data_IF_322035173074
#
_entry.id   IF_322035173074
#
_cell.length_a   1.000
_cell.length_b   1.000
_cell.length_c   1.000
_cell.angle_alpha   90.00
_cell.angle_beta   90.00
_cell.angle_gamma   90.00
#
_symmetry.space_group_name_H-M   'P 1'
#
loop_
_entity.id
_entity.type
_entity.pdbx_description
1 polymer ?
#
# COMPACT_ATOMS: atom_id res chain seq x y z
N UNK A 1 1.76 39.32 -11.90
CA UNK A 1 2.44 38.34 -11.53
C UNK A 1 1.60 36.94 -11.14
N UNK A 2 1.31 36.27 -12.21
CA UNK A 2 0.64 34.95 -11.62
C UNK A 2 1.20 34.19 -10.95
N UNK A 3 1.03 33.99 -9.77
CA UNK A 3 1.62 32.91 -8.82
C UNK A 3 1.89 31.68 -9.63
N UNK A 4 2.97 30.93 -9.96
CA UNK A 4 3.18 29.44 -10.46
C UNK A 4 2.22 28.81 -9.52
N UNK A 5 1.16 28.83 -9.79
CA UNK A 5 0.13 27.63 -9.31
C UNK A 5 1.20 26.14 -8.94
N UNK A 6 1.62 25.76 -7.92
CA UNK A 6 2.70 24.01 -7.78
C UNK A 6 1.32 23.68 -8.45
N UNK A 7 1.05 22.91 -9.61
CA UNK A 7 0.46 21.78 -9.54
C UNK A 7 0.38 20.67 -8.95
N UNK A 8 -0.71 20.79 -7.98
CA UNK A 8 -0.99 20.05 -6.62
C UNK A 8 -1.65 18.96 -6.72
N UNK A 9 -1.33 18.16 -6.35
CA UNK A 9 -2.22 16.06 -7.27
C UNK A 9 -3.72 16.32 -6.79
N UNK A 10 -3.79 15.76 -7.64
CA UNK A 10 -5.87 15.59 -7.98
C UNK A 10 -6.22 15.40 -6.07
N UNK A 11 -5.46 14.22 -5.35
CA UNK A 11 -5.85 13.78 -3.82
C UNK A 11 -5.57 14.96 -2.93
N UNK A 12 -4.79 15.87 -3.53
CA UNK A 12 -4.16 17.17 -2.15
C UNK A 12 -4.73 17.56 -2.33
N UNK A 13 -5.47 18.30 -4.12
CA UNK A 13 -6.99 19.10 -4.15
C UNK A 13 -8.16 18.27 -3.45
N UNK A 14 -8.29 17.11 -3.37
CA UNK A 14 -9.97 16.90 -3.53
C UNK A 14 -10.25 16.67 -1.71
N UNK A 15 -9.23 16.36 -1.43
CA UNK A 15 -8.56 15.78 0.47
C UNK A 15 -8.64 17.44 1.34
N UNK A 16 -7.97 17.92 0.26
CA UNK A 16 -7.70 19.65 0.73
C UNK A 16 -6.60 19.63 1.98
N UNK A 17 -5.42 18.48 1.11
CA UNK A 17 -4.32 18.71 2.83
C UNK A 17 -2.91 18.71 1.52
N UNK A 18 -1.96 18.64 2.12
CA UNK A 18 -0.87 18.65 1.15
C UNK A 18 0.49 17.73 1.66
N UNK A 19 1.38 17.17 0.56
CA UNK A 19 2.16 15.83 1.37
C UNK A 19 3.30 16.57 1.95
N UNK A 20 3.23 17.94 1.32
CA UNK A 20 4.78 18.37 2.28
C UNK A 20 4.11 18.68 3.99
N UNK A 21 3.14 18.53 4.31
CA UNK A 21 2.83 18.76 5.57
C UNK A 21 3.35 17.79 6.53
N UNK A 22 3.23 16.38 5.66
CA UNK A 22 3.93 15.55 6.39
C UNK A 22 5.05 14.70 5.95
N UNK A 23 5.66 15.17 5.06
CA UNK A 23 7.03 14.78 4.01
C UNK A 23 8.05 16.01 3.95
N UNK A 24 9.54 15.25 4.25
CA UNK A 24 9.89 13.92 4.74
C UNK A 24 9.49 13.21 5.76
N UNK A 25 9.28 12.19 5.79
CA UNK A 25 8.88 10.86 7.22
C UNK A 25 10.30 10.26 6.95
N UNK A 26 11.02 10.11 8.43
CA UNK A 26 12.09 9.50 8.88
C UNK A 26 11.10 8.12 9.48
N UNK A 27 10.96 7.35 7.92
CA UNK A 27 10.57 5.64 8.81
C UNK A 27 11.37 4.64 9.55
N UNK A 28 13.09 5.13 9.61
CA UNK A 28 13.43 4.49 10.61
C UNK A 28 14.78 5.50 10.83
N UNK A 29 15.75 5.22 11.45
CA UNK A 29 16.98 5.91 11.87
C UNK A 29 18.01 6.28 10.35
N UNK A 30 17.67 5.30 9.45
CA UNK A 30 18.25 5.53 8.06
C UNK A 30 17.84 5.72 6.83
N UNK A 31 16.35 5.38 7.20
CA UNK A 31 15.37 5.07 5.97
C UNK A 31 14.25 6.46 5.98
N UNK A 32 14.40 7.69 4.94
CA UNK A 32 13.54 8.64 4.94
C UNK A 32 13.06 8.67 3.29
N UNK A 33 11.36 8.96 3.83
CA UNK A 33 10.47 8.65 3.10
C UNK A 33 10.33 10.30 2.26
N UNK A 34 10.24 9.87 1.25
CA UNK A 34 9.62 11.52 0.24
C UNK A 34 9.09 11.59 -0.47
N UNK A 35 7.69 13.01 -0.70
CA UNK A 35 6.41 12.98 -1.89
C UNK A 35 7.28 13.38 -2.73
N UNK A 36 6.69 12.43 -3.94
CA UNK A 36 7.42 13.62 -5.40
C UNK A 36 6.63 13.48 -6.27
N UNK A 37 6.22 14.23 -7.32
CA UNK A 37 5.28 13.92 -8.45
C UNK A 37 6.02 13.72 -9.78
N UNK A 38 4.78 12.95 -10.58
CA UNK A 38 5.38 12.19 -11.59
C UNK A 38 6.71 12.77 -12.45
N UNK A 39 6.92 13.44 -12.86
CA UNK A 39 8.02 14.32 -13.73
C UNK A 39 9.34 14.07 -13.24
N UNK A 40 9.85 13.98 -10.85
CA UNK A 40 10.33 13.73 -10.68
C UNK A 40 10.87 12.31 -10.65
N UNK A 41 9.75 11.38 -10.28
CA UNK A 41 9.71 10.00 -9.86
C UNK A 41 9.97 9.09 -11.33
N UNK A 42 9.40 9.72 -12.78
CA UNK A 42 9.64 9.07 -13.60
C UNK A 42 10.93 8.31 -13.70
N UNK A 43 12.48 9.62 -13.98
CA UNK A 43 13.84 9.15 -13.82
C UNK A 43 13.88 8.43 -12.86
N UNK A 44 13.03 7.68 -11.61
CA UNK A 44 14.10 6.73 -10.53
C UNK A 44 13.19 5.55 -10.86
N UNK A 45 11.74 5.52 -11.48
CA UNK A 45 10.96 4.15 -11.67
C UNK A 45 11.79 3.49 -12.73
N UNK A 46 12.35 4.68 -13.96
CA UNK A 46 13.07 4.10 -15.01
C UNK A 46 14.41 3.27 -14.73
N UNK A 47 15.26 3.93 -13.22
CA UNK A 47 16.07 3.52 -13.13
C UNK A 47 16.26 2.12 -11.83
N UNK A 48 15.15 1.81 -11.05
CA UNK A 48 14.95 1.17 -10.41
C UNK A 48 14.23 -0.26 -10.57
N UNK A 49 12.83 -0.01 -11.31
CA UNK A 49 12.35 -1.04 -11.56
C UNK A 49 12.78 -2.20 -12.46
N UNK A 50 13.68 -2.42 -13.16
CA UNK A 50 14.06 -3.32 -14.05
C UNK A 50 14.82 -3.87 -13.22
N UNK A 51 15.71 -3.67 -11.98
CA UNK A 51 16.46 -4.17 -10.90
C UNK A 51 15.62 -5.06 -10.26
N UNK A 52 14.61 -4.06 -9.49
CA UNK A 52 13.11 -4.77 -8.63
C UNK A 52 12.41 -6.19 -8.88
N UNK A 53 11.70 -5.97 -10.20
CA UNK A 53 11.46 -6.70 -11.25
C UNK A 53 11.62 -7.67 -11.83
N UNK A 54 13.17 -7.61 -11.85
CA UNK A 54 13.94 -8.26 -12.60
C UNK A 54 13.78 -8.80 -14.32
N UNK A 55 12.91 -7.59 -14.97
CA UNK A 55 12.54 -7.38 -16.12
C UNK A 55 13.79 -7.31 -17.03
N UNK A 56 14.15 -8.24 -17.94
CA UNK A 56 14.29 -7.92 -19.19
C UNK A 56 13.76 -6.41 -20.00
N UNK A 57 14.11 -5.77 -20.58
CA UNK A 57 13.52 -4.44 -21.73
C UNK A 57 12.79 -5.56 -22.87
N UNK A 58 12.62 -6.58 -22.91
CA UNK A 58 11.72 -7.38 -23.76
C UNK A 58 10.80 -7.48 -23.55
N UNK A 59 10.59 -7.98 -22.17
CA UNK A 59 9.32 -8.71 -21.69
C UNK A 59 8.84 -7.03 -20.63
N UNK A 60 8.85 -6.22 -20.88
CA UNK A 60 8.32 -5.67 -19.59
C UNK A 60 6.49 -5.68 -19.82
N UNK A 61 5.68 -5.94 -18.84
CA UNK A 61 4.60 -6.01 -18.55
C UNK A 61 4.07 -4.47 -18.11
N UNK A 62 5.01 -3.83 -17.77
CA UNK A 62 4.56 -2.49 -17.11
C UNK A 62 4.70 -1.65 -18.39
N UNK A 63 5.39 -1.81 -19.67
CA UNK A 63 5.13 -1.02 -20.63
C UNK A 63 3.87 -0.67 -21.48
N UNK A 64 3.54 0.19 -21.06
CA UNK A 64 2.31 0.48 -21.91
C UNK A 64 2.39 0.99 -23.87
N UNK A 65 2.40 0.28 -23.83
CA UNK A 65 2.62 0.17 -25.90
C UNK A 65 2.13 1.22 -26.58
N UNK A 66 0.56 1.02 -25.88
CA UNK A 66 -0.23 2.11 -26.83
C UNK A 66 -0.17 3.38 -26.63
N UNK A 67 -0.34 3.56 -25.64
CA UNK A 67 -0.68 4.62 -25.29
C UNK A 67 0.18 5.81 -24.07
N UNK A 68 1.57 5.66 -24.16
CA UNK A 68 2.64 6.33 -23.30
C UNK A 68 2.00 7.81 -22.63
N UNK A 69 1.50 8.78 -23.23
CA UNK A 69 1.10 10.13 -23.36
C UNK A 69 0.00 10.26 -22.35
N UNK A 70 -1.21 9.31 -22.41
CA UNK A 70 -2.14 9.26 -21.68
C UNK A 70 -1.90 8.91 -20.36
N UNK A 71 -0.80 7.83 -20.03
CA UNK A 71 -0.16 7.04 -18.62
C UNK A 71 -0.01 8.04 -18.14
N UNK A 72 1.09 8.92 -18.61
CA UNK A 72 1.89 10.47 -18.06
C UNK A 72 0.85 11.11 -17.82
N UNK A 73 -0.09 11.33 -18.26
CA UNK A 73 -0.93 12.81 -18.27
C UNK A 73 -1.88 12.24 -17.10
N UNK A 74 -2.24 11.25 -16.94
CA UNK A 74 -3.18 10.84 -16.36
C UNK A 74 -1.88 10.41 -14.65
N UNK A 75 -0.52 10.07 -14.58
CA UNK A 75 -0.04 10.08 -13.48
C UNK A 75 0.39 11.33 -13.08
N UNK A 76 0.78 12.43 -13.96
CA UNK A 76 1.12 14.09 -13.52
C UNK A 76 0.06 14.63 -12.80
N UNK A 77 -1.28 14.35 -13.25
CA UNK A 77 -2.57 14.64 -12.16
C UNK A 77 -2.61 13.83 -11.00
N UNK A 78 -3.02 12.47 -11.22
CA UNK A 78 -3.32 11.93 -9.74
C UNK A 78 -2.31 11.19 -9.20
N UNK A 79 -1.08 10.86 -9.27
CA UNK A 79 -0.04 10.03 -9.27
C UNK A 79 0.59 10.70 -8.23
N UNK A 80 0.61 10.44 -6.95
CA UNK A 80 1.44 9.97 -5.96
C UNK A 80 2.61 9.16 -5.33
N UNK A 81 3.97 9.82 -5.67
CA UNK A 81 5.24 9.00 -5.30
C UNK A 81 5.59 9.48 -4.36
N UNK A 82 5.92 8.04 -3.46
CA UNK A 82 6.56 8.14 -2.03
C UNK A 82 8.00 7.15 -2.54
N UNK A 83 9.51 8.49 -2.38
CA UNK A 83 10.65 7.57 -2.24
C UNK A 83 11.69 6.87 -1.20
N UNK A 84 11.27 6.05 -1.25
CA UNK A 84 12.40 5.52 0.05
C UNK A 84 13.62 5.63 0.02
N UNK A 85 14.27 6.66 0.83
CA UNK A 85 15.74 6.41 0.37
C UNK A 85 16.61 6.09 2.05
N UNK A 86 17.62 5.56 1.66
CA UNK A 86 18.92 5.48 2.73
C UNK A 86 19.64 6.69 2.78
N UNK A 87 19.81 6.95 3.78
CA UNK A 87 20.38 8.52 4.25
C UNK A 87 21.70 8.02 4.27
N UNK A 88 22.16 6.64 4.54
CA UNK A 88 23.46 6.32 4.89
C UNK A 88 24.21 5.90 3.86
N UNK A 89 24.02 5.54 2.42
CA UNK A 89 24.40 5.05 1.45
C UNK A 89 24.10 6.39 -0.17
N UNK A 90 23.22 7.03 0.61
CA UNK A 90 21.85 7.88 -0.63
C UNK A 90 21.55 7.24 -1.63
N UNK A 91 20.80 6.04 -1.65
CA UNK A 91 20.55 4.91 -2.63
C UNK A 91 19.14 5.22 -2.53
N UNK A 92 18.71 4.44 -3.30
CA UNK A 92 16.77 4.72 -3.63
C UNK A 92 16.67 3.06 -2.86
N UNK A 93 15.68 2.97 -1.53
CA UNK A 93 15.45 1.61 -0.98
C UNK A 93 14.46 0.82 -2.16
N UNK A 94 13.30 2.29 -2.37
CA UNK A 94 12.29 1.71 -2.84
C UNK A 94 11.21 2.75 -3.36
N UNK A 95 10.27 2.44 -4.17
CA UNK A 95 9.27 3.08 -4.24
C UNK A 95 7.67 2.76 -4.47
N UNK A 96 6.47 3.69 -3.76
CA UNK A 96 5.14 3.11 -3.52
C UNK A 96 4.75 4.59 -4.56
N UNK A 97 3.70 3.56 -5.62
CA UNK A 97 3.04 4.57 -6.85
C UNK A 97 2.10 4.68 -6.33
N UNK A 98 0.81 5.33 -5.44
CA UNK A 98 -0.52 5.84 -5.66
C UNK A 98 -1.08 6.44 -6.51
N UNK A 99 -2.29 6.44 -6.80
CA UNK A 99 -3.47 7.07 -7.39
C UNK A 99 -4.41 7.34 -6.94
N UNK A 100 -5.01 9.07 -6.99
CA UNK A 100 -6.42 8.74 -6.03
C UNK A 100 -7.10 8.05 -7.01
N UNK A 101 -8.47 6.87 -6.83
CA UNK A 101 -8.94 6.15 -7.19
C UNK A 101 -10.31 7.21 -7.30
N UNK A 102 -10.67 7.64 -5.97
CA UNK A 102 -12.18 8.07 -6.08
C UNK A 102 -12.29 8.81 -5.15
N UNK A 103 -13.00 10.02 -4.83
CA UNK A 103 -13.27 11.36 -3.12
C UNK A 103 -12.74 9.68 -2.32
N UNK A 104 -12.70 8.75 -1.84
CA UNK A 104 -12.66 8.24 -0.44
C UNK A 104 -11.45 7.44 -0.66
N UNK A 105 -10.90 7.14 -1.68
CA UNK A 105 -10.01 6.33 -2.17
C UNK A 105 -8.14 6.25 -2.58
N UNK A 106 -7.48 6.13 -1.79
CA UNK A 106 -6.30 6.04 -2.48
C UNK A 106 -5.58 4.18 -2.78
N UNK A 107 -5.48 4.46 -4.21
CA UNK A 107 -5.18 2.86 -5.31
C UNK A 107 -3.67 3.28 -4.88
N UNK A 108 -2.86 2.27 -4.30
CA UNK A 108 -1.71 1.47 -4.25
C UNK A 108 -1.19 1.05 -6.13
N UNK A 109 -1.07 1.34 -6.85
CA UNK A 109 -0.28 0.89 -8.44
C UNK A 109 0.73 0.08 -7.86
N UNK A 110 1.54 0.30 -7.40
CA UNK A 110 3.01 -0.09 -7.16
C UNK A 110 3.24 0.09 -5.82
N UNK A 111 3.95 -1.36 -5.27
CA UNK A 111 4.95 -0.66 -4.35
C UNK A 111 6.20 -1.55 -4.14
N UNK A 112 7.56 -1.17 -4.18
CA UNK A 112 8.40 -1.51 -5.11
C UNK A 112 9.99 -1.92 -3.95
N UNK A 113 10.08 -2.34 -3.68
CA UNK A 113 11.77 -2.30 -2.67
C UNK A 113 13.03 -3.12 -3.00
N UNK A 114 13.93 -2.36 -3.13
CA UNK A 114 15.35 -3.12 -4.06
C UNK A 114 15.68 -4.42 -2.99
N UNK A 115 16.02 -5.49 -3.36
CA UNK A 115 16.44 -6.41 -2.83
C UNK A 115 16.65 -6.41 -1.78
N UNK A 116 18.01 -5.77 -1.13
CA UNK A 116 18.61 -5.40 -0.02
C UNK A 116 17.76 -4.98 0.89
N UNK A 117 16.37 -4.09 0.57
CA UNK A 117 15.86 -3.70 1.53
C UNK A 117 14.42 -4.58 1.91
N UNK A 118 14.68 -5.21 1.07
CA UNK A 118 13.59 -6.65 1.67
C UNK A 118 13.49 -7.31 2.88
N UNK A 119 12.14 -7.13 3.60
CA UNK A 119 12.00 -8.02 4.85
C UNK A 119 12.68 -7.19 6.16
N UNK A 120 12.87 -5.75 5.89
CA UNK A 120 13.34 -5.34 6.89
C UNK A 120 12.33 -4.22 7.65
N UNK A 121 10.89 -4.65 7.53
CA UNK A 121 9.41 -3.79 7.66
C UNK A 121 9.06 -2.88 7.56
N UNK A 122 9.93 -2.29 6.60
CA UNK A 122 9.47 -0.91 5.91
C UNK A 122 8.42 -0.78 5.54
N UNK A 123 8.03 -1.47 4.25
CA UNK A 123 6.55 -1.67 3.91
C UNK A 123 5.66 -1.18 4.77
N UNK A 124 5.20 -2.41 5.73
CA UNK A 124 4.71 -2.16 7.33
C UNK A 124 4.45 -0.57 7.73
N UNK A 125 5.53 -0.09 7.95
CA UNK A 125 5.83 0.59 9.18
C UNK A 125 5.44 1.56 8.08
N UNK A 126 5.74 1.97 6.70
CA UNK A 126 5.39 2.79 6.05
C UNK A 126 3.75 3.24 5.35
N UNK A 127 3.19 2.15 5.39
CA UNK A 127 1.61 1.97 5.29
C UNK A 127 1.05 2.29 6.87
N UNK A 128 1.42 1.57 8.20
CA UNK A 128 1.12 2.52 8.64
C UNK A 128 0.61 3.63 9.31
N UNK A 129 1.74 4.55 9.03
CA UNK A 129 2.23 6.03 9.29
C UNK A 129 1.00 6.45 7.41
N UNK A 130 0.96 5.71 6.59
CA UNK A 130 0.44 6.57 5.41
C UNK A 130 -1.32 6.31 5.62
N UNK A 131 -1.98 5.57 6.45
CA UNK A 131 -3.02 4.92 6.67
C UNK A 131 -3.72 5.82 8.04
N UNK A 132 -2.77 6.65 8.75
CA UNK A 132 -2.78 7.27 9.46
C UNK A 132 -3.03 8.89 9.58
N UNK A 133 -2.27 9.30 8.47
CA UNK A 133 -2.24 10.52 7.60
C UNK A 133 -3.59 10.51 7.07
N UNK A 134 -3.69 9.22 6.02
CA UNK A 134 -5.12 9.58 5.27
C UNK A 134 -6.43 9.05 5.97
N UNK A 135 -6.12 8.51 7.48
CA UNK A 135 -7.63 8.75 8.55
C UNK A 135 -7.71 10.08 8.56
N UNK A 136 -6.67 11.15 8.82
CA UNK A 136 -6.86 12.23 9.59
C UNK A 136 -7.58 12.96 8.37
N UNK A 137 -7.50 12.84 7.44
CA UNK A 137 -7.62 13.64 6.24
C UNK A 137 -9.25 13.28 6.01
N UNK A 138 -9.82 12.01 6.54
CA UNK A 138 -11.10 11.88 5.94
C UNK A 138 -11.33 10.47 5.29
N UNK A 139 -9.87 10.39 5.00
CA UNK A 139 -10.02 9.06 3.57
C UNK A 139 -10.50 8.18 3.91
N UNK A 140 -11.49 7.28 3.00
CA UNK A 140 -12.43 6.43 3.95
C UNK A 140 -11.33 4.93 3.67
N UNK A 141 -10.37 4.76 2.73
CA UNK A 141 -9.68 3.31 1.88
C UNK A 141 -8.71 3.40 1.32
N UNK A 142 -7.65 2.37 1.26
CA UNK A 142 -6.37 1.89 0.74
C UNK A 142 -7.15 0.91 0.02
N UNK A 143 -6.73 1.20 -1.23
CA UNK A 143 -6.60 -0.51 -2.11
C UNK A 143 -5.51 -0.69 -3.23
N UNK A 144 -5.68 -1.83 -3.43
CA UNK A 144 -4.56 -2.35 -4.62
C UNK A 144 -4.74 -3.60 -4.97
N UNK A 145 -4.30 -3.94 -6.38
CA UNK A 145 -4.21 -5.21 -7.12
C UNK A 145 -3.20 -6.02 -6.76
N UNK A 146 -3.19 -6.97 -6.44
CA UNK A 146 -2.09 -7.95 -6.08
C UNK A 146 -2.22 -9.52 -6.67
N UNK A 147 -1.84 -9.83 -8.03
CA UNK A 147 -1.91 -11.05 -8.64
C UNK A 147 -2.34 -12.16 -7.49
N UNK A 148 -2.97 -12.85 -7.68
CA UNK A 148 -3.15 -14.23 -7.31
C UNK A 148 -2.50 -14.99 -7.21
N UNK A 149 -1.15 -15.18 -7.46
CA UNK A 149 -0.33 -16.19 -7.58
C UNK A 149 0.40 -15.72 -6.49
N UNK A 150 0.73 -14.28 -6.03
CA UNK A 150 1.78 -13.47 -5.51
C UNK A 150 1.44 -13.65 -3.82
N UNK A 151 1.27 -15.29 -3.25
CA UNK A 151 0.66 -15.47 -2.04
C UNK A 151 1.73 -14.96 -0.87
N UNK A 152 3.13 -14.23 -1.10
CA UNK A 152 3.66 -13.64 0.27
C UNK A 152 3.63 -12.20 -0.24
N UNK A 153 3.02 -11.73 -1.06
CA UNK A 153 2.58 -10.44 -0.43
C UNK A 153 0.93 -10.52 -0.10
N UNK A 154 0.11 -10.84 -0.57
CA UNK A 154 -1.31 -11.34 0.02
C UNK A 154 -1.34 -11.31 1.26
N UNK A 155 -0.09 -12.45 1.77
CA UNK A 155 0.04 -13.03 3.31
C UNK A 155 0.03 -11.48 4.07
N UNK A 156 1.16 -10.81 3.40
CA UNK A 156 1.71 -9.14 4.62
C UNK A 156 0.16 -8.50 4.42
N UNK A 157 -0.14 -8.37 3.48
CA UNK A 157 -1.22 -7.33 3.17
C UNK A 157 -2.20 -7.94 4.55
N UNK A 158 -2.90 -9.22 4.44
CA UNK A 158 -3.93 -9.61 5.41
C UNK A 158 -3.22 -9.42 6.83
N UNK A 159 -1.91 -9.61 7.07
CA UNK A 159 -1.61 -8.92 8.45
C UNK A 159 -1.10 -8.12 8.61
N UNK A 160 -1.61 -6.72 7.71
CA UNK A 160 -1.70 -5.59 7.77
C UNK A 160 -3.15 -4.88 7.92
N UNK A 161 -4.33 -5.88 8.13
CA UNK A 161 -5.39 -5.49 7.73
C UNK A 161 -5.92 -5.31 7.20
N UNK A 162 -5.44 -5.46 5.52
CA UNK A 162 -6.10 -5.41 4.84
C UNK A 162 -7.03 -6.67 4.10
N UNK A 163 -8.51 -6.73 3.30
CA UNK A 163 -9.17 -7.47 3.03
C UNK A 163 -9.57 -7.77 1.15
N UNK A 164 -9.87 -9.11 1.44
CA UNK A 164 -9.76 -9.45 -0.42
C UNK A 164 -11.50 -8.36 -0.57
N UNK A 165 -11.84 -7.29 -1.00
CA UNK A 165 -12.81 -6.98 -1.52
C UNK A 165 -12.98 -7.12 -3.04
N UNK A 166 -12.71 -7.85 -3.75
CA UNK A 166 -12.79 -8.29 -5.28
C UNK A 166 -11.77 -8.96 -5.85
N UNK A 167 -12.19 -9.55 -7.06
CA UNK A 167 -11.33 -9.72 -8.31
C UNK A 167 -11.67 -9.21 -9.86
N UNK A 168 -10.34 -9.04 -10.61
CA UNK A 168 -10.15 -8.70 -10.92
C UNK A 168 -9.40 -9.65 -12.39
N UNK A 169 -9.91 -9.90 -13.21
CA UNK A 169 -9.03 -10.29 -15.05
C UNK A 169 -7.83 -9.19 -15.70
N UNK A 170 -6.77 -8.95 -15.40
CA UNK A 170 -6.23 -7.94 -15.78
C UNK A 170 -5.43 -8.94 -17.50
N UNK A 171 -5.04 -8.23 -18.80
CA UNK A 171 -4.67 -8.38 -19.75
C UNK A 171 -2.96 -8.43 -19.30
N UNK A 172 -2.29 -8.01 -18.28
CA UNK A 172 -1.52 -7.91 -18.46
C UNK A 172 -0.67 -8.67 -16.98
N UNK A 173 -1.50 -9.16 -16.61
CA UNK A 173 -1.37 -10.00 -14.99
C UNK A 173 -2.38 -10.89 -14.72
N UNK A 174 -2.73 -10.96 -15.44
CA UNK A 174 -3.75 -12.12 -15.56
C UNK A 174 -4.90 -12.02 -14.30
N UNK A 175 -5.40 -12.88 -13.67
CA UNK A 175 -6.13 -12.97 -12.03
C UNK A 175 -5.75 -12.10 -11.25
N UNK A 176 -6.44 -10.97 -11.07
CA UNK A 176 -5.81 -10.47 -9.79
C UNK A 176 -6.87 -10.15 -8.66
N UNK A 177 -6.21 -9.90 -7.34
CA UNK A 177 -7.32 -9.93 -6.41
C UNK A 177 -7.18 -8.58 -5.85
N UNK A 178 -8.11 -7.86 -5.92
CA UNK A 178 -8.78 -6.79 -5.34
C UNK A 178 -8.73 -6.60 -3.53
N UNK A 179 -7.93 -5.62 -2.61
CA UNK A 179 -7.33 -6.00 -1.24
C UNK A 179 -7.99 -4.81 -0.93
N UNK A 180 -8.28 -4.58 0.22
CA UNK A 180 -8.92 -3.05 0.88
C UNK A 180 -8.57 -3.01 2.01
N UNK A 181 -7.86 -1.79 2.78
CA UNK A 181 -7.73 -1.61 4.01
C UNK A 181 -8.92 -0.52 4.27
N UNK A 182 -9.87 -0.40 5.41
CA UNK A 182 -10.41 0.19 5.25
C UNK A 182 -10.29 1.17 6.72
N UNK A 183 -10.31 2.66 6.44
CA UNK A 183 -9.51 3.27 7.49
C UNK A 183 -11.10 3.80 8.95
N UNK A 184 -11.75 4.21 8.21
CA UNK A 184 -12.88 4.35 9.26
C UNK A 184 -13.36 3.14 10.14
N UNK A 185 -13.59 4.13 11.02
CA UNK A 185 -14.76 2.89 12.13
C UNK A 185 -15.77 2.13 11.60
N UNK A 186 -15.60 1.00 11.70
CA UNK A 186 -17.12 -0.07 11.18
C UNK A 186 -17.32 -0.11 9.69
N UNK A 187 -16.30 0.68 8.80
CA UNK A 187 -16.61 0.16 7.31
C UNK A 187 -16.25 -1.13 7.25
N UNK A 188 -14.74 -1.91 7.53
CA UNK A 188 -14.88 -3.29 7.60
C UNK A 188 -15.95 -4.22 8.11
N UNK A 189 -16.41 -3.71 9.22
CA UNK A 189 -17.65 -4.75 9.75
C UNK A 189 -18.62 -4.74 8.87
N UNK A 190 -18.99 -3.11 8.76
CA UNK A 190 -19.81 -3.33 7.52
C UNK A 190 -19.65 -4.10 6.34
N UNK A 191 -18.76 -4.31 5.50
CA UNK A 191 -18.20 -5.00 4.31
C UNK A 191 -18.31 -6.50 4.96
N UNK A 192 -18.05 -7.06 6.12
CA UNK A 192 -17.85 -8.30 6.25
C UNK A 192 -19.44 -8.90 6.56
N UNK A 193 -19.96 -7.97 6.82
CA UNK A 193 -21.58 -8.19 6.78
C UNK A 193 -22.39 -7.87 5.87
N UNK A 194 -22.00 -7.72 4.76
CA UNK A 194 -22.65 -7.43 3.84
C UNK A 194 -22.58 -8.37 2.50
N UNK A 195 -21.44 -8.39 2.68
CA UNK A 195 -20.47 -9.22 1.61
C UNK A 195 -20.76 -10.65 1.74
N UNK A 196 -19.94 -11.25 3.36
CA UNK A 196 -19.96 -12.40 3.74
C UNK A 196 -21.02 -13.05 3.92
N UNK A 197 -22.40 -12.39 4.48
CA UNK A 197 -23.65 -12.43 4.91
C UNK A 197 -23.48 -13.36 5.86
N UNK A 198 -22.46 -13.10 6.77
CA UNK A 198 -21.84 -14.22 8.16
C UNK A 198 -22.56 -13.74 9.29
N UNK A 199 -23.51 -12.18 9.55
CA UNK A 199 -24.41 -12.35 10.29
C UNK A 199 -24.98 -13.40 10.79
N UNK A 200 -25.72 -13.98 9.31
CA UNK A 200 -26.36 -14.94 9.36
C UNK A 200 -25.59 -16.60 9.81
N UNK A 201 -24.65 -16.87 9.34
CA UNK A 201 -23.69 -18.03 9.72
C UNK A 201 -22.82 -17.96 10.45
N UNK A 202 -22.72 -16.95 11.67
CA UNK A 202 -21.97 -17.03 12.35
C UNK A 202 -22.50 -16.84 14.11
N UNK A 203 -23.65 -16.49 14.08
CA UNK A 203 -24.59 -16.87 15.31
C UNK A 203 -24.29 -18.08 15.82
N UNK A 204 -24.45 -19.15 15.11
CA UNK A 204 -24.04 -20.28 15.74
C UNK A 204 -22.18 -20.74 15.98
N UNK A 205 -21.21 -19.97 15.32
CA UNK A 205 -19.80 -20.36 15.26
C UNK A 205 -19.67 -19.70 16.50
N UNK A 206 -20.34 -18.53 16.94
CA UNK A 206 -19.79 -17.63 18.15
C UNK A 206 -20.20 -18.42 19.55
N UNK A 207 -21.25 -18.67 19.57
CA UNK A 207 -21.78 -19.97 21.04
C UNK A 207 -21.47 -20.69 21.29
N UNK A 208 -20.34 -21.42 20.29
CA UNK A 208 -19.95 -22.67 20.59
C UNK A 208 -17.89 -22.49 20.58
N UNK A 209 -17.59 -21.73 20.72
CA UNK A 209 -16.15 -21.08 20.68
C UNK A 209 -15.84 -20.63 22.05
N UNK A 210 -15.87 -21.79 23.40
CA UNK A 210 -15.49 -21.53 24.25
C UNK A 210 -13.79 -21.77 24.11
N UNK A 211 -13.29 -20.64 24.30
CA UNK A 211 -11.87 -20.47 24.42
C UNK A 211 -11.06 -21.90 25.84
N UNK A 212 -10.44 -22.17 24.94
CA UNK A 212 -9.74 -23.02 25.86
C UNK A 212 -9.61 -22.71 26.83
N UNK A 213 -9.91 -23.14 28.48
CA UNK A 213 -9.16 -22.83 29.24
C UNK A 213 -7.56 -22.69 29.40
N UNK A 214 -7.47 -21.22 29.53
CA UNK A 214 -5.94 -21.35 29.86
C UNK A 214 -5.22 -22.50 30.60
N UNK A 215 -4.49 -23.36 29.86
CA UNK A 215 -3.79 -24.57 30.69
C UNK A 215 -3.03 -23.84 31.53
N UNK A 216 -3.45 -23.35 32.95
CA UNK A 216 -1.97 -22.44 33.82
C UNK A 216 -1.28 -23.90 34.02
N UNK A 217 -0.06 -24.13 33.45
CA UNK A 217 1.20 -24.32 33.40
C UNK A 217 1.55 -24.30 35.22
N UNK A 218 0.64 -24.99 36.11
CA UNK A 218 1.58 -25.00 37.44
C UNK A 218 3.03 -26.04 37.67
N UNK A 219 3.87 -25.83 37.50
CA UNK A 219 4.78 -26.38 37.34
C UNK A 219 5.95 -26.59 36.58
N UNK A 220 6.90 -25.89 36.52
CA UNK A 220 8.04 -25.96 35.95
C UNK A 220 8.55 -24.98 37.32
N UNK A 221 9.22 -26.15 37.90
CA UNK A 221 10.34 -25.36 38.98
C UNK A 221 11.63 -25.08 38.81
N UNK A 222 11.73 -23.92 38.90
CA UNK A 222 13.16 -23.46 39.29
C UNK A 222 13.95 -23.99 39.94
N UNK A 223 14.94 -25.02 39.19
CA UNK A 223 16.08 -25.53 40.04
C UNK A 223 16.86 -25.89 38.87
N UNK A 224 18.24 -25.23 39.18
CA UNK A 224 19.18 -25.75 38.42
C UNK A 224 20.10 -26.05 37.23
N UNK A 225 21.28 -25.55 37.14
CA UNK A 225 21.88 -25.36 35.60
C UNK A 225 22.07 -24.09 34.34
#
# INVERSE_FOLDING_TARGET
MSENSVITSLSEQVWNFRWADYMPFHLTENIIVTHAKYDEAIGIIKKIFPEIFRTNEAKNNFSDQDSPEFKSSYYRLCGDFFIFRDQTTDEIAGMAVCALHDWGGLNFRTIAMRPQYQSQGLYPLFTEFLASVLKDVGVSRIEGDVSGSNRQHLNILTKMGYVITGHSASGSFGLTVRITKFLRENDEARFADLFSCTSASDQHSNAKFQPKKTIQFKGLNEQAF
#
